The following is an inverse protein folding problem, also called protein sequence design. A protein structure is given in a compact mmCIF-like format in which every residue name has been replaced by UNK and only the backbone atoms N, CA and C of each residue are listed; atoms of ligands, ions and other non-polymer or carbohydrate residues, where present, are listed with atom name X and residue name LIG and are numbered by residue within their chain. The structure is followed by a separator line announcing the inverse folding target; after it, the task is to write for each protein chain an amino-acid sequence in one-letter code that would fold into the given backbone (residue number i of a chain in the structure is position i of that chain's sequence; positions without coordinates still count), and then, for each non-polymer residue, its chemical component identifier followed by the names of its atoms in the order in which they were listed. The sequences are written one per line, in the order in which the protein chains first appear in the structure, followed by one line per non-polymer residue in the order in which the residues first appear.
data_IF_858409127394
#
_entry.id   IF_858409127394
#
_cell.length_a   1.000
_cell.length_b   1.000
_cell.length_c   1.000
_cell.angle_alpha   90.00
_cell.angle_beta   90.00
_cell.angle_gamma   90.00
#
_symmetry.space_group_name_H-M   'P 1'
#
loop_
_entity.id
_entity.type
_entity.pdbx_description
1 polymer ?
#
# COMPACT_ATOMS: atom_id res chain seq x y z
N UNK A 1 4.64 -10.24 -47.52
CA UNK A 1 4.99 -10.71 -46.11
C UNK A 1 5.49 -9.87 -44.80
N UNK A 2 5.18 -8.51 -45.65
CA UNK A 2 5.67 -7.03 -44.43
C UNK A 2 4.44 -5.84 -43.98
N UNK A 3 3.08 -6.11 -44.10
CA UNK A 3 2.33 -5.39 -43.45
C UNK A 3 1.39 -6.13 -42.48
N UNK A 4 1.06 -7.29 -42.55
CA UNK A 4 0.62 -7.86 -41.57
C UNK A 4 1.25 -7.89 -39.89
N UNK A 5 2.78 -7.99 -40.31
CA UNK A 5 3.73 -8.27 -39.22
C UNK A 5 4.13 -6.93 -38.71
N UNK A 6 3.92 -6.09 -39.36
CA UNK A 6 4.40 -4.32 -38.84
C UNK A 6 3.23 -3.86 -37.74
N UNK A 7 1.31 -4.31 -38.52
CA UNK A 7 0.08 -4.27 -37.56
C UNK A 7 -0.11 -4.97 -36.43
N UNK A 8 0.42 -5.75 -36.65
CA UNK A 8 0.47 -6.69 -35.47
C UNK A 8 1.34 -6.32 -34.24
N UNK A 9 2.69 -5.91 -34.81
CA UNK A 9 3.30 -5.31 -33.89
C UNK A 9 3.23 -4.01 -32.97
N UNK A 10 2.71 -3.13 -33.98
CA UNK A 10 2.16 -1.88 -33.54
C UNK A 10 1.17 -2.16 -32.69
N UNK A 11 -0.01 -2.80 -32.65
CA UNK A 11 -1.08 -3.31 -31.54
C UNK A 11 -0.35 -3.66 -30.47
N UNK A 12 0.54 -4.55 -30.12
CA UNK A 12 1.04 -5.42 -29.51
C UNK A 12 1.53 -4.36 -28.53
N UNK A 13 2.42 -3.59 -29.09
CA UNK A 13 3.28 -2.79 -28.40
C UNK A 13 2.29 -1.66 -27.99
N UNK A 14 0.94 -1.20 -28.59
CA UNK A 14 0.27 -0.42 -27.97
C UNK A 14 -0.81 -1.01 -26.88
N UNK A 15 -1.15 -2.33 -26.70
CA UNK A 15 -1.64 -2.98 -25.56
C UNK A 15 -0.29 -2.90 -24.40
N UNK A 16 1.31 -2.90 -24.75
CA UNK A 16 2.00 -3.34 -23.68
C UNK A 16 1.71 -1.80 -23.08
N UNK A 17 1.69 -0.79 -23.89
CA UNK A 17 2.03 0.09 -23.05
C UNK A 17 0.41 1.27 -22.68
N UNK A 18 -0.81 0.12 -23.06
CA UNK A 18 -1.95 0.89 -22.13
C UNK A 18 -1.66 0.00 -20.96
N UNK A 19 -1.18 -1.82 -20.43
CA UNK A 19 -0.72 -2.13 -19.32
C UNK A 19 0.11 -1.19 -18.30
N UNK A 20 0.81 -0.59 -18.78
CA UNK A 20 1.62 0.52 -18.44
C UNK A 20 1.43 1.61 -18.05
N UNK A 21 0.23 1.99 -18.63
CA UNK A 21 -0.36 3.13 -18.40
C UNK A 21 -1.31 2.78 -16.94
N UNK A 22 -1.77 1.59 -17.05
CA UNK A 22 -2.92 1.49 -15.61
C UNK A 22 -1.76 1.01 -14.42
N UNK A 23 -0.56 0.29 -14.80
CA UNK A 23 0.01 0.02 -13.54
C UNK A 23 0.65 1.80 -12.98
N UNK A 24 0.82 2.53 -13.61
CA UNK A 24 1.42 4.14 -12.99
C UNK A 24 0.17 4.34 -12.13
N UNK A 25 -0.98 4.67 -12.89
CA UNK A 25 -2.57 4.71 -11.95
C UNK A 25 -2.52 3.86 -10.48
N UNK A 26 -2.48 2.72 -10.86
CA UNK A 26 -2.58 2.10 -9.50
C UNK A 26 -1.00 2.55 -8.74
N UNK A 27 -0.18 2.61 -9.26
CA UNK A 27 1.19 3.16 -8.24
C UNK A 27 1.00 4.44 -7.58
N UNK A 28 0.11 5.43 -8.82
CA UNK A 28 -0.33 6.31 -7.78
C UNK A 28 -1.75 6.28 -6.86
N UNK A 29 -2.79 5.38 -7.34
CA UNK A 29 -3.55 5.10 -6.02
C UNK A 29 -2.82 4.64 -4.91
N UNK A 30 -1.66 3.92 -4.84
CA UNK A 30 -0.93 3.12 -3.30
C UNK A 30 -0.40 4.33 -3.23
N UNK A 31 0.34 5.31 -3.41
CA UNK A 31 0.82 6.27 -2.77
C UNK A 31 -0.46 7.64 -1.88
N UNK A 32 -1.54 7.56 -2.76
CA UNK A 32 -2.60 8.04 -2.61
C UNK A 32 -3.05 7.31 -1.25
N UNK A 33 -3.38 6.27 -0.97
CA UNK A 33 -3.73 5.66 -0.15
C UNK A 33 -2.90 5.23 0.83
N UNK A 34 -1.62 5.46 0.80
CA UNK A 34 -0.65 5.59 1.72
C UNK A 34 -0.59 6.55 2.84
N UNK A 35 -0.68 7.88 1.85
CA UNK A 35 -0.34 8.84 2.89
C UNK A 35 -2.00 9.02 3.38
N UNK A 36 -3.70 8.90 2.99
CA UNK A 36 -3.98 8.73 3.67
C UNK A 36 -4.13 8.03 5.06
N UNK A 37 -3.77 6.68 4.88
CA UNK A 37 -3.46 5.85 5.88
C UNK A 37 -2.28 6.68 7.08
N UNK A 38 -1.43 7.42 6.90
CA UNK A 38 -0.28 7.60 7.72
C UNK A 38 -1.47 9.06 8.21
N UNK A 39 -1.80 10.12 7.65
CA UNK A 39 -2.73 11.10 8.05
C UNK A 39 -3.92 10.38 9.42
N UNK A 40 -4.37 9.53 8.82
CA UNK A 40 -5.12 8.55 9.84
C UNK A 40 -4.48 8.03 10.90
N UNK A 41 -3.17 7.82 10.83
CA UNK A 41 -2.23 6.98 12.08
C UNK A 41 -1.92 8.37 12.91
N UNK A 42 -1.53 9.59 12.30
CA UNK A 42 -1.38 10.83 13.22
C UNK A 42 -2.07 11.32 14.17
N UNK A 43 -3.73 11.14 13.57
CA UNK A 43 -5.21 11.49 14.05
C UNK A 43 -5.07 10.87 15.26
N UNK A 44 -4.99 9.50 15.38
CA UNK A 44 -5.40 8.42 16.10
C UNK A 44 -4.13 8.68 17.14
N UNK A 45 -2.46 8.84 17.19
CA UNK A 45 -1.31 9.47 17.74
C UNK A 45 -1.70 11.00 18.61
N UNK A 46 -2.46 11.62 18.18
CA UNK A 46 -2.75 13.22 18.70
C UNK A 46 -4.16 12.71 19.52
N UNK A 47 -5.54 12.07 19.78
CA UNK A 47 -6.28 11.57 20.13
C UNK A 47 -5.21 10.70 21.60
N UNK A 48 -4.68 9.97 21.33
CA UNK A 48 -3.94 9.22 21.99
C UNK A 48 -2.73 10.05 23.18
N UNK A 49 -2.45 10.81 22.72
CA UNK A 49 -1.56 11.60 23.05
C UNK A 49 -2.87 12.98 24.43
N UNK A 50 -3.79 13.35 24.00
CA UNK A 50 -4.44 14.07 24.77
C UNK A 50 -5.83 13.16 25.86
N UNK A 51 -5.47 12.39 25.72
CA UNK A 51 -6.11 11.32 26.37
C UNK A 51 -4.88 10.15 27.08
N UNK A 52 -3.89 10.93 27.40
CA UNK A 52 -2.40 10.06 27.89
C UNK A 52 -2.42 8.52 27.88
N UNK A 53 -2.92 8.13 26.36
CA UNK A 53 -2.68 6.57 26.00
C UNK A 53 -1.38 6.46 25.72
N UNK A 54 -0.83 5.08 25.88
CA UNK A 54 0.50 4.98 25.19
C UNK A 54 0.48 4.93 23.36
N UNK A 55 1.37 5.41 23.42
CA UNK A 55 1.29 5.53 21.71
C UNK A 55 1.56 4.03 20.78
N UNK A 56 2.25 3.15 21.49
CA UNK A 56 2.52 1.47 20.97
C UNK A 56 1.65 0.73 21.81
N UNK A 57 0.72 0.11 20.57
CA UNK A 57 -0.77 -0.63 20.55
C UNK A 57 -0.32 -2.12 19.71
N UNK A 58 0.62 -2.89 20.72
CA UNK A 58 0.86 -4.22 19.59
C UNK A 58 -0.41 -4.89 19.43
N UNK A 59 -1.23 -5.23 20.51
CA UNK A 59 -2.09 -5.43 19.70
C UNK A 59 -3.47 -5.09 18.66
N UNK A 60 -3.02 -3.55 18.29
CA UNK A 60 -3.79 -3.01 17.15
C UNK A 60 -2.58 -3.63 16.14
N UNK A 61 -1.62 -3.55 16.41
CA UNK A 61 -0.27 -4.26 15.12
C UNK A 61 -0.82 -5.38 14.53
N UNK A 62 -1.15 -6.22 15.48
CA UNK A 62 -1.36 -7.85 15.24
C UNK A 62 -2.46 -7.89 14.32
N UNK A 63 -3.79 -6.88 14.89
CA UNK A 63 -5.07 -6.76 14.16
C UNK A 63 -4.59 -6.62 12.78
N UNK A 64 -3.88 -5.63 12.38
CA UNK A 64 -3.31 -5.30 11.28
C UNK A 64 -3.25 -6.07 10.66
N UNK A 65 -2.09 -6.84 11.02
CA UNK A 65 -1.12 -7.95 10.47
C UNK A 65 -2.21 -9.25 10.20
N UNK A 66 -3.18 -9.73 11.29
CA UNK A 66 -4.30 -10.62 10.64
C UNK A 66 -5.14 -10.20 9.59
N UNK A 67 -6.02 -8.74 9.38
CA UNK A 67 -6.18 -8.00 8.16
C UNK A 67 -5.52 -8.31 7.34
N UNK A 68 -4.20 -8.04 7.05
CA UNK A 68 -3.28 -8.03 5.91
C UNK A 68 -3.10 -9.66 4.86
N UNK A 69 -2.84 -10.30 6.50
CA UNK A 69 -3.45 -12.29 5.84
C UNK A 69 -4.67 -12.30 5.43
N UNK A 70 -5.48 -11.71 5.75
CA UNK A 70 -7.19 -11.93 4.99
C UNK A 70 -6.85 -11.34 3.58
N UNK A 71 -6.76 -10.12 3.64
CA UNK A 71 -6.45 -9.49 2.53
C UNK A 71 -5.79 -10.47 0.96
N UNK A 72 -4.68 -10.52 1.61
CA UNK A 72 -3.73 -11.70 0.72
C UNK A 72 -4.59 -13.19 0.24
N UNK A 73 -5.07 -13.60 1.27
CA UNK A 73 -5.81 -14.98 0.80
C UNK A 73 -6.58 -14.44 0.06
N UNK A 74 -7.60 -13.37 0.18
CA UNK A 74 -8.92 -12.91 -0.59
C UNK A 74 -8.53 -12.50 -2.06
N UNK A 75 -7.41 -12.04 -1.98
CA UNK A 75 -7.20 -11.78 -3.41
C UNK A 75 -5.56 -12.49 -3.78
N UNK A 76 -5.63 -13.49 -3.42
CA UNK A 76 -4.93 -14.57 -4.28
C UNK A 76 -3.39 -14.23 -4.56
N UNK A 77 -2.78 -13.27 -3.12
CA UNK A 77 -1.42 -12.88 -3.42
C UNK A 77 -0.66 -13.70 -2.25
N UNK A 78 0.55 -13.52 -2.04
CA UNK A 78 1.31 -14.41 -0.97
C UNK A 78 1.37 -13.15 0.24
N UNK A 79 1.06 -14.11 1.33
CA UNK A 79 0.31 -13.48 2.60
C UNK A 79 1.48 -12.91 2.82
N UNK A 80 2.99 -13.42 3.11
CA UNK A 80 3.97 -13.21 3.89
C UNK A 80 4.62 -11.65 2.43
N UNK A 81 4.34 -11.70 1.67
CA UNK A 81 4.47 -10.07 0.93
C UNK A 81 4.22 -9.19 1.34
N UNK A 82 2.42 -9.29 1.23
CA UNK A 82 1.63 -8.61 1.59
C UNK A 82 1.86 -7.69 3.07
N UNK A 83 2.17 -8.60 3.97
CA UNK A 83 2.65 -8.39 5.44
C UNK A 83 3.67 -7.72 5.84
N UNK A 84 5.07 -8.16 4.60
CA UNK A 84 5.90 -7.27 4.58
C UNK A 84 5.69 -5.96 4.31
N UNK A 85 4.80 -5.17 3.65
CA UNK A 85 4.33 -4.21 2.97
C UNK A 85 3.75 -3.52 4.23
N UNK A 86 3.04 -4.22 4.65
CA UNK A 86 2.06 -3.97 6.18
C UNK A 86 3.24 -3.25 7.34
N UNK A 87 4.01 -3.96 7.64
CA UNK A 87 5.45 -3.70 8.41
C UNK A 87 5.56 -2.37 8.43
N UNK A 88 6.19 -2.19 6.94
CA UNK A 88 6.99 -1.16 6.58
C UNK A 88 5.38 0.56 6.32
N UNK A 89 4.52 0.08 6.71
CA UNK A 89 3.77 0.89 7.02
C UNK A 89 3.19 0.92 8.20
N UNK A 90 3.61 0.12 8.95
CA UNK A 90 3.41 0.36 10.48
C UNK A 90 4.93 1.26 10.91
N UNK A 91 6.20 0.96 10.41
CA UNK A 91 7.31 1.56 10.60
C UNK A 91 7.46 3.01 10.45
N UNK A 92 6.56 3.25 9.15
CA UNK A 92 6.79 4.46 8.56
C UNK A 92 6.14 5.68 9.82
N UNK A 93 4.60 4.84 10.35
CA UNK A 93 4.08 5.45 11.01
C UNK A 93 4.97 5.66 12.74
N UNK A 94 5.23 4.34 13.05
CA UNK A 94 6.34 4.48 14.46
C UNK A 94 7.53 5.84 14.14
N UNK A 95 8.14 6.20 12.91
CA UNK A 95 8.76 6.95 12.87
C UNK A 95 8.61 8.43 12.72
N UNK A 96 7.62 8.90 12.14
CA UNK A 96 6.90 9.91 12.13
C UNK A 96 6.44 10.28 13.57
N UNK A 97 5.77 9.46 14.09
CA UNK A 97 5.52 9.60 15.72
C UNK A 97 7.04 9.92 16.75
N UNK A 98 7.61 9.82 16.56
CA UNK A 98 8.61 9.95 17.37
C UNK A 98 9.24 11.22 16.72
N UNK A 99 9.15 11.42 15.40
CA UNK A 99 9.82 12.86 15.16
C UNK A 99 8.76 14.42 15.38
N UNK A 100 7.00 13.92 15.43
CA UNK A 100 6.61 14.52 16.14
C UNK A 100 6.42 14.57 17.84
N UNK A 101 7.28 14.15 18.36
CA UNK A 101 7.48 14.66 20.23
C UNK A 101 8.19 15.64 20.37
#
# INVERSE_FOLDING_TARGET
MTRETENTATMDETDLDALREEIQEIDQDIVELIARRTYVADTIAQVKAEENLPTTDEQQEERVMERAGENADRFDVDANLVKAIFRLLIELNKVEQRENR
#
